data_IF_044476413321
#
_entry.id   IF_044476413321
#
_cell.length_a   1.000
_cell.length_b   1.000
_cell.length_c   1.000
_cell.angle_alpha   90.00
_cell.angle_beta   90.00
_cell.angle_gamma   90.00
#
_symmetry.space_group_name_H-M   'P 1'
#
loop_
_entity.id
_entity.type
_entity.pdbx_description
1 polymer ?
#
# COMPACT_ATOMS: atom_id res chain seq x y z
N UNK A 1 58.27 -55.25 -2.53
CA UNK A 1 57.84 -56.62 -2.42
C UNK A 1 56.47 -56.76 -2.61
N UNK A 2 55.88 -57.23 -3.73
CA UNK A 2 54.94 -57.80 -4.08
C UNK A 2 53.62 -57.32 -4.51
N UNK A 3 53.44 -57.51 -5.93
CA UNK A 3 52.81 -57.31 -6.10
C UNK A 3 51.56 -58.43 -6.44
N UNK A 4 49.90 -58.12 -6.34
CA UNK A 4 49.19 -59.02 -6.75
C UNK A 4 47.76 -58.32 -7.21
N UNK A 5 47.73 -58.36 -8.44
CA UNK A 5 46.53 -57.99 -9.52
C UNK A 5 45.38 -59.13 -9.19
N UNK A 6 43.91 -58.78 -9.36
CA UNK A 6 42.99 -59.31 -9.74
C UNK A 6 41.89 -58.58 -10.54
N UNK A 7 41.94 -58.78 -12.19
CA UNK A 7 40.58 -58.00 -12.32
C UNK A 7 39.40 -58.76 -12.34
N UNK A 8 38.37 -58.27 -12.01
CA UNK A 8 36.58 -59.17 -12.84
C UNK A 8 35.95 -57.85 -13.16
N UNK A 9 35.79 -58.56 -14.50
CA UNK A 9 34.85 -57.49 -15.30
C UNK A 9 33.24 -57.56 -14.36
N UNK A 10 32.69 -56.52 -14.42
CA UNK A 10 31.23 -56.20 -14.82
C UNK A 10 30.90 -54.95 -14.89
N UNK A 11 29.79 -55.13 -16.37
CA UNK A 11 29.53 -53.80 -17.44
C UNK A 11 28.38 -53.56 -16.68
N UNK A 12 28.38 -51.96 -17.11
CA UNK A 12 27.44 -51.15 -16.63
C UNK A 12 26.01 -51.42 -16.91
N UNK A 13 24.89 -51.61 -16.36
CA UNK A 13 23.40 -51.80 -16.03
C UNK A 13 22.67 -50.23 -15.99
N UNK A 14 22.87 -50.07 -17.05
CA UNK A 14 21.86 -48.78 -17.33
C UNK A 14 21.00 -48.91 -16.23
N UNK A 15 20.63 -48.43 -15.30
CA UNK A 15 18.65 -48.25 -14.55
C UNK A 15 18.53 -47.11 -15.31
N UNK A 16 17.34 -47.08 -16.34
CA UNK A 16 16.92 -45.91 -16.56
C UNK A 16 15.86 -46.08 -15.52
N UNK A 17 15.65 -44.63 -14.85
CA UNK A 17 14.70 -44.14 -14.24
C UNK A 17 13.60 -43.81 -15.11
N UNK A 18 12.34 -43.70 -15.00
CA UNK A 18 10.97 -43.01 -15.72
C UNK A 18 11.04 -41.56 -15.48
N UNK A 19 11.46 -40.60 -15.95
CA UNK A 19 11.63 -39.10 -15.71
C UNK A 19 9.79 -39.30 -15.52
N UNK A 20 9.06 -38.60 -14.80
CA UNK A 20 7.83 -37.98 -14.45
C UNK A 20 7.55 -36.94 -15.40
N UNK A 21 6.55 -36.61 -16.10
CA UNK A 21 5.88 -35.60 -16.72
C UNK A 21 6.17 -34.44 -15.81
N UNK A 22 6.89 -33.58 -16.05
CA UNK A 22 6.87 -32.16 -14.98
C UNK A 22 4.88 -31.43 -16.17
N UNK A 23 4.69 -31.68 -15.19
CA UNK A 23 3.26 -30.29 -14.94
C UNK A 23 3.54 -29.27 -14.96
N UNK A 24 3.92 -28.34 -15.83
CA UNK A 24 3.67 -26.81 -15.19
C UNK A 24 2.46 -26.69 -15.96
N UNK A 25 2.00 -26.94 -14.91
CA UNK A 25 0.45 -25.81 -14.20
C UNK A 25 1.11 -24.33 -13.91
N UNK A 26 1.61 -23.68 -15.11
CA UNK A 26 1.40 -21.97 -14.71
C UNK A 26 0.32 -21.68 -15.23
N UNK A 27 -1.16 -21.46 -13.82
CA UNK A 27 -2.16 -21.28 -14.55
C UNK A 27 -2.01 -19.93 -14.51
N UNK A 28 -2.38 -19.16 -15.68
CA UNK A 28 -2.57 -17.69 -15.68
C UNK A 28 -3.44 -17.52 -15.52
N UNK A 29 -3.00 -16.75 -14.52
CA UNK A 29 -3.72 -15.73 -13.55
C UNK A 29 -4.43 -14.84 -14.39
N UNK A 30 -5.33 -14.87 -14.74
CA UNK A 30 -6.68 -14.17 -15.79
C UNK A 30 -6.68 -13.23 -14.83
N UNK A 31 -6.57 -11.86 -15.18
CA UNK A 31 -6.88 -10.68 -14.49
C UNK A 31 -8.14 -10.24 -14.12
N UNK A 32 -8.38 -9.80 -13.00
CA UNK A 32 -10.12 -9.48 -12.19
C UNK A 32 -10.65 -8.81 -13.38
N UNK A 33 -12.09 -9.28 -13.67
CA UNK A 33 -13.26 -9.00 -14.29
C UNK A 33 -13.28 -7.42 -14.12
N UNK A 34 -13.30 -6.79 -13.36
CA UNK A 34 -13.25 -5.44 -12.93
C UNK A 34 -12.07 -4.57 -12.62
N UNK A 35 -10.53 -5.03 -13.33
CA UNK A 35 -9.74 -4.22 -13.97
C UNK A 35 -9.85 -3.97 -15.30
N UNK A 36 -10.10 -2.60 -15.05
CA UNK A 36 -10.29 -1.84 -16.29
C UNK A 36 -9.26 -0.96 -16.88
N UNK A 37 -7.76 -0.27 -16.42
CA UNK A 37 -6.86 0.01 -17.42
C UNK A 37 -5.33 -0.41 -16.59
N UNK A 38 -4.08 -0.23 -17.02
CA UNK A 38 -3.14 0.06 -16.30
C UNK A 38 -2.51 1.60 -16.97
N UNK A 39 -2.29 2.42 -16.09
CA UNK A 39 -1.32 3.52 -16.64
C UNK A 39 -0.24 3.75 -16.85
N UNK A 40 0.50 4.57 -16.81
CA UNK A 40 1.91 5.03 -15.76
C UNK A 40 2.06 6.27 -15.53
N UNK A 41 2.66 6.02 -14.33
CA UNK A 41 2.97 7.56 -13.51
C UNK A 41 3.85 7.61 -13.07
N UNK A 42 5.13 8.65 -13.65
CA UNK A 42 6.45 8.74 -13.27
C UNK A 42 7.00 7.76 -14.00
N UNK A 43 6.67 7.15 -14.57
CA UNK A 43 7.30 5.60 -15.24
C UNK A 43 6.93 4.35 -14.70
N UNK A 44 5.95 4.33 -13.53
CA UNK A 44 5.59 3.33 -12.69
C UNK A 44 3.89 2.84 -13.07
N UNK A 45 3.91 1.47 -12.94
CA UNK A 45 2.58 1.56 -13.38
C UNK A 45 1.18 1.85 -12.07
N UNK A 46 0.47 2.03 -12.47
CA UNK A 46 -1.34 2.09 -11.92
C UNK A 46 -1.80 1.43 -12.12
N UNK A 47 -2.66 0.38 -11.86
CA UNK A 47 -3.88 -0.24 -11.82
C UNK A 47 -5.12 -0.02 -11.97
N UNK A 48 -6.33 0.35 -12.58
CA UNK A 48 -7.67 1.19 -12.29
C UNK A 48 -8.39 -0.37 -12.18
N UNK A 49 -9.11 -0.31 -11.26
CA UNK A 49 -10.41 -1.38 -10.98
C UNK A 49 -11.61 -0.62 -10.79
N UNK A 50 -12.62 -1.11 -11.30
CA UNK A 50 -14.34 -0.27 -11.16
C UNK A 50 -14.93 -0.32 -12.28
N UNK A 51 -16.08 -0.16 -12.34
CA UNK A 51 -17.59 -0.42 -13.00
C UNK A 51 -16.86 -0.40 -14.03
N UNK A 52 -17.51 -0.79 -15.38
CA UNK A 52 -17.32 -0.54 -16.60
C UNK A 52 -18.00 0.12 -17.31
N UNK A 53 -18.66 1.17 -16.60
CA UNK A 53 -19.56 1.66 -17.15
C UNK A 53 -19.62 2.79 -16.64
N UNK A 54 -19.21 3.89 -16.79
CA UNK A 54 -19.38 5.04 -16.40
C UNK A 54 -20.70 5.22 -15.22
N UNK A 55 -20.79 5.82 -14.04
CA UNK A 55 -21.60 6.43 -13.29
C UNK A 55 -20.98 7.71 -12.16
N UNK A 56 -22.07 7.24 -11.02
CA UNK A 56 -21.80 8.16 -9.54
C UNK A 56 -20.56 7.48 -8.74
N UNK A 57 -19.45 7.17 -9.04
CA UNK A 57 -19.19 6.19 -8.21
C UNK A 57 -17.29 6.88 -7.47
N UNK A 58 -17.63 7.11 -6.08
CA UNK A 58 -16.50 7.29 -5.46
C UNK A 58 -14.95 7.08 -5.95
N UNK A 59 -13.81 7.56 -5.77
CA UNK A 59 -12.31 7.05 -6.16
C UNK A 59 -11.43 7.04 -5.26
N UNK A 60 -10.86 6.11 -4.63
CA UNK A 60 -9.89 5.49 -3.96
C UNK A 60 -8.34 5.48 -4.68
N UNK A 61 -7.57 5.92 -3.81
CA UNK A 61 -5.94 5.77 -4.26
C UNK A 61 -5.68 4.52 -3.55
N UNK A 62 -5.35 3.49 -4.00
CA UNK A 62 -4.63 2.30 -3.10
C UNK A 62 -3.08 2.83 -3.35
N UNK A 63 -3.30 1.92 -1.94
CA UNK A 63 -1.40 2.00 -1.45
C UNK A 63 -1.02 0.52 -0.74
N UNK A 64 0.40 -0.29 -1.01
CA UNK A 64 0.42 -1.15 -1.08
C UNK A 64 1.87 -1.06 0.22
N UNK A 65 1.70 -2.19 1.36
CA UNK A 65 2.59 -2.40 2.17
C UNK A 65 3.73 -3.03 2.03
N UNK A 66 4.88 -3.17 2.66
CA UNK A 66 6.20 -4.13 2.01
C UNK A 66 7.33 -3.42 2.60
N UNK A 67 7.02 -2.73 4.30
CA UNK A 67 8.03 -2.04 4.82
C UNK A 67 8.97 -1.29 4.69
N UNK A 68 9.02 -0.61 3.61
CA UNK A 68 9.41 0.76 2.48
C UNK A 68 10.74 0.48 1.68
N UNK A 69 10.68 -0.84 1.39
CA UNK A 69 11.89 -1.78 0.92
C UNK A 69 11.33 -2.86 -0.06
N UNK A 70 9.70 -2.99 -0.27
CA UNK A 70 9.57 -4.09 -1.08
C UNK A 70 7.84 -3.24 -1.38
N UNK A 71 7.29 -4.63 -1.64
CA UNK A 71 5.92 -4.99 -2.03
C UNK A 71 5.55 -4.61 -3.57
N UNK A 72 4.40 -4.71 -3.75
CA UNK A 72 3.61 -4.91 -5.21
C UNK A 72 1.70 -4.19 -4.81
N UNK A 73 1.36 -3.76 -6.20
CA UNK A 73 0.03 -2.99 -6.07
C UNK A 73 -0.98 -4.83 -6.29
N UNK A 74 -0.12 -6.06 -6.48
CA UNK A 74 -0.74 -7.23 -6.64
C UNK A 74 -1.11 -7.90 -5.49
N UNK A 75 -0.52 -7.33 -4.10
CA UNK A 75 -0.86 -7.58 -2.38
C UNK A 75 -2.07 -6.46 -2.31
N UNK A 76 -2.92 -6.02 -2.95
CA UNK A 76 -3.59 -5.28 -2.59
C UNK A 76 -4.89 -5.89 -3.89
N UNK A 77 -4.69 -6.11 -4.60
CA UNK A 77 -5.39 -6.62 -5.61
C UNK A 77 -6.54 -7.44 -5.41
N UNK A 78 -6.83 -8.00 -4.31
CA UNK A 78 -8.10 -8.99 -3.78
C UNK A 78 -9.04 -7.74 -3.30
N UNK A 79 -8.75 -6.58 -2.60
CA UNK A 79 -9.44 -5.61 -1.87
C UNK A 79 -9.40 -4.67 -3.37
N UNK A 80 -8.40 -4.16 -3.77
CA UNK A 80 -9.47 -3.44 -4.97
C UNK A 80 -10.34 -4.31 -5.58
N UNK A 81 -10.44 -5.32 -6.29
CA UNK A 81 -11.50 -6.09 -6.62
C UNK A 81 -12.55 -5.98 -5.76
N UNK A 82 -12.66 -6.02 -4.91
CA UNK A 82 -13.80 -6.26 -3.55
C UNK A 82 -14.28 -4.79 -3.81
N UNK A 83 -13.46 -3.39 -3.83
CA UNK A 83 -14.21 -2.09 -3.46
C UNK A 83 -14.67 -1.92 -5.10
N UNK A 84 -13.58 -2.56 -6.13
CA UNK A 84 -14.74 -1.97 -7.65
C UNK A 84 -16.05 -3.31 -7.53
N UNK A 85 -16.17 -4.48 -6.76
CA UNK A 85 -17.24 -4.85 -6.83
C UNK A 85 -18.43 -3.98 -6.23
N UNK A 86 -18.02 -3.09 -5.39
CA UNK A 86 -18.48 -2.41 -4.72
C UNK A 86 -19.34 -1.19 -5.11
N UNK A 87 -18.70 -0.70 -6.20
CA UNK A 87 -18.70 0.36 -7.16
C UNK A 87 -17.77 1.25 -6.80
N UNK A 88 -16.96 1.27 -6.60
CA UNK A 88 -15.61 2.34 -6.83
C UNK A 88 -14.48 1.94 -7.62
N UNK A 89 -13.96 3.23 -7.86
CA UNK A 89 -12.98 3.36 -8.93
C UNK A 89 -11.61 3.49 -7.99
N UNK A 90 -10.73 2.55 -8.06
CA UNK A 90 -9.61 2.31 -7.42
C UNK A 90 -8.40 2.50 -8.24
N UNK A 91 -7.31 3.27 -8.07
CA UNK A 91 -6.26 3.63 -8.48
C UNK A 91 -5.52 2.81 -7.36
N UNK A 92 -4.62 1.31 -7.96
CA UNK A 92 -4.15 0.60 -6.91
C UNK A 92 -2.82 1.09 -7.42
N UNK A 93 -1.95 1.37 -6.64
CA UNK A 93 -0.56 2.39 -6.98
C UNK A 93 0.40 1.67 -6.54
N UNK A 94 1.74 1.92 -7.58
CA UNK A 94 2.71 1.03 -7.18
C UNK A 94 3.51 2.54 -6.96
N UNK A 95 4.42 2.73 -6.18
CA UNK A 95 5.44 3.53 -5.73
C UNK A 95 7.22 3.42 -5.47
N UNK A 96 7.90 4.19 -5.49
CA UNK A 96 9.09 3.73 -4.98
C UNK A 96 9.69 3.39 -3.73
N UNK A 97 10.21 1.75 -3.85
CA UNK A 97 10.56 1.12 -2.67
C UNK A 97 11.74 0.49 -2.64
N UNK A 98 12.87 1.65 -2.08
CA UNK A 98 14.41 1.38 -1.40
C UNK A 98 14.85 1.91 -0.55
N UNK A 99 16.03 1.36 -0.31
CA UNK A 99 17.05 2.57 0.39
C UNK A 99 17.43 3.70 -0.17
N UNK A 100 17.34 4.59 0.67
CA UNK A 100 17.39 6.01 0.42
C UNK A 100 15.57 6.37 -0.52
N UNK A 101 14.73 5.62 0.25
CA UNK A 101 13.44 5.81 -1.04
C UNK A 101 12.49 7.08 -0.04
N UNK A 102 13.14 8.10 1.09
CA UNK A 102 12.42 9.28 1.40
C UNK A 102 13.46 10.18 0.65
N UNK A 103 12.88 11.25 -0.32
CA UNK A 103 11.47 11.41 -0.07
C UNK A 103 11.04 10.80 -1.51
N UNK A 104 11.39 10.13 -2.50
CA UNK A 104 10.65 9.93 -3.77
C UNK A 104 9.79 9.15 -3.70
N UNK A 105 9.59 8.40 -2.36
CA UNK A 105 8.19 7.59 -2.55
C UNK A 105 7.05 8.20 -1.73
N UNK A 106 7.24 9.59 -1.27
CA UNK A 106 5.45 9.90 -0.55
C UNK A 106 5.61 11.40 -2.18
N UNK A 107 6.85 11.31 -3.15
CA UNK A 107 6.54 12.11 -4.70
C UNK A 107 5.98 11.27 -5.36
N UNK A 108 6.16 10.10 -5.34
CA UNK A 108 5.22 9.15 -6.43
C UNK A 108 4.00 9.42 -5.59
N UNK A 109 3.09 8.97 -4.39
CA UNK A 109 2.16 8.68 -3.99
C UNK A 109 1.45 10.31 -4.16
N UNK A 110 1.91 11.06 -4.06
CA UNK A 110 1.23 12.65 -4.23
C UNK A 110 0.94 12.66 -5.98
N UNK A 111 1.92 12.32 -6.70
CA UNK A 111 2.11 12.13 -8.21
C UNK A 111 0.57 11.36 -8.24
N UNK A 112 0.49 10.24 -7.78
CA UNK A 112 -0.91 9.09 -8.34
C UNK A 112 -1.99 9.76 -7.61
N UNK A 113 -1.89 10.75 -6.31
CA UNK A 113 -3.15 11.14 -6.06
C UNK A 113 -3.26 12.34 -7.54
N UNK A 114 -2.53 12.99 -7.83
CA UNK A 114 -2.78 13.73 -8.75
C UNK A 114 -3.40 13.01 -10.08
N UNK A 115 -2.47 12.60 -10.43
CA UNK A 115 -2.65 11.25 -11.43
C UNK A 115 -4.66 10.80 -11.21
N UNK A 116 -4.86 10.56 -10.49
CA UNK A 116 -6.43 10.02 -10.13
C UNK A 116 -7.55 11.45 -9.93
N UNK A 117 -6.63 12.03 -9.61
CA UNK A 117 -8.08 13.45 -9.56
C UNK A 117 -8.21 13.90 -10.96
N UNK A 118 -7.02 13.86 -12.25
CA UNK A 118 -7.57 14.17 -12.97
C UNK A 118 -7.52 13.18 -14.39
N UNK A 119 -7.59 12.18 -13.87
CA UNK A 119 -8.36 10.72 -14.79
C UNK A 119 -9.67 10.51 -14.06
N UNK A 120 -9.96 10.60 -12.91
CA UNK A 120 -11.08 10.01 -12.60
C UNK A 120 -12.34 10.32 -13.15
N UNK A 121 -12.29 11.37 -13.90
CA UNK A 121 -13.77 11.22 -15.13
C UNK A 121 -14.07 10.92 -15.88
N UNK A 122 -12.45 10.02 -16.19
CA UNK A 122 -13.07 9.06 -17.84
C UNK A 122 -13.64 7.71 -17.17
N UNK A 123 -13.86 7.38 -15.67
CA UNK A 123 -14.20 6.23 -15.29
C UNK A 123 -15.54 6.85 -14.21
N UNK A 124 -15.80 8.01 -13.43
CA UNK A 124 -16.89 8.12 -12.91
C UNK A 124 -17.22 9.78 -13.19
N UNK A 125 -18.56 10.05 -12.99
CA UNK A 125 -18.98 10.99 -13.01
C UNK A 125 -19.39 11.60 -11.27
N UNK A 126 -18.72 10.99 -10.30
CA UNK A 126 -18.65 11.89 -9.23
C UNK A 126 -17.52 13.05 -9.02
N UNK A 127 -18.50 13.76 -8.27
CA UNK A 127 -17.96 14.78 -7.59
C UNK A 127 -17.13 14.23 -5.70
N UNK A 128 -17.55 13.74 -5.44
CA UNK A 128 -17.35 13.09 -4.44
C UNK A 128 -15.48 12.92 -3.56
N UNK A 129 -15.56 13.32 -2.59
CA UNK A 129 -13.84 13.59 -2.02
C UNK A 129 -13.09 12.19 -2.40
N UNK A 130 -12.24 12.51 -2.73
CA UNK A 130 -11.47 11.75 -2.72
C UNK A 130 -10.58 10.84 -1.41
N UNK A 131 -10.82 9.49 -1.59
CA UNK A 131 -9.80 8.76 -0.47
C UNK A 131 -8.76 7.87 -0.73
N UNK A 132 -7.60 7.79 0.31
CA UNK A 132 -6.59 7.37 0.07
C UNK A 132 -6.61 6.07 1.26
N UNK A 133 -6.59 4.86 0.64
CA UNK A 133 -6.59 3.36 1.19
C UNK A 133 -5.02 2.24 1.46
N UNK A 134 -4.57 2.65 2.25
CA UNK A 134 -2.87 2.00 2.63
C UNK A 134 -2.97 0.86 3.76
N UNK A 135 -1.95 -0.03 3.35
CA UNK A 135 -1.66 -0.80 4.07
C UNK A 135 0.00 -0.77 4.70
N UNK A 136 0.11 -1.09 5.87
CA UNK A 136 1.53 -0.72 6.66
C UNK A 136 2.20 0.30 6.26
N UNK A 137 3.38 -0.06 5.46
CA UNK A 137 4.22 1.22 5.46
C UNK A 137 3.71 2.15 4.33
N UNK A 138 2.90 1.64 3.25
CA UNK A 138 2.15 2.50 2.34
C UNK A 138 1.19 3.50 3.82
N UNK A 139 0.65 2.48 4.45
CA UNK A 139 -0.27 3.58 5.57
C UNK A 139 0.29 5.08 6.19
N UNK A 140 1.61 4.24 6.26
CA UNK A 140 2.60 5.61 6.85
C UNK A 140 2.87 6.70 5.93
N UNK A 141 3.60 6.37 4.65
CA UNK A 141 3.32 7.16 3.85
C UNK A 141 2.20 7.62 3.42
N UNK A 142 1.06 7.37 2.86
CA UNK A 142 -0.11 7.83 2.62
C UNK A 142 -1.16 8.63 3.78
N UNK A 143 -0.93 8.57 4.85
CA UNK A 143 -1.20 9.68 6.11
C UNK A 143 0.06 11.09 5.79
N UNK A 144 1.05 11.01 5.61
CA UNK A 144 1.79 12.11 5.61
C UNK A 144 1.23 12.75 4.40
N UNK A 145 1.23 12.17 3.01
CA UNK A 145 0.85 12.59 1.78
C UNK A 145 -0.59 13.17 2.13
N UNK A 146 -1.67 12.45 2.95
CA UNK A 146 -2.72 13.22 2.96
C UNK A 146 -2.82 14.44 4.10
N UNK A 147 -1.97 14.40 4.89
CA UNK A 147 -1.83 15.15 5.73
C UNK A 147 -1.21 16.55 5.27
N UNK A 148 -0.02 16.51 5.16
CA UNK A 148 1.03 17.62 4.01
C UNK A 148 0.60 18.13 2.88
N UNK A 149 -0.56 17.67 1.93
CA UNK A 149 -0.57 17.88 0.62
C UNK A 149 0.21 18.33 -0.37
N UNK A 150 0.59 19.26 -0.67
CA UNK A 150 1.07 19.74 -2.00
C UNK A 150 2.90 20.07 -1.51
N UNK A 151 3.33 19.16 -0.55
CA UNK A 151 4.23 19.44 0.05
C UNK A 151 5.53 18.65 -0.87
N UNK A 152 4.62 17.31 -1.43
CA UNK A 152 5.45 16.27 -2.01
C UNK A 152 4.72 16.16 -3.64
N UNK A 153 5.68 15.91 -4.66
CA UNK A 153 5.12 15.91 -5.55
C UNK A 153 5.48 16.95 -6.35
N UNK A 154 6.12 17.37 -6.08
CA UNK A 154 6.25 19.06 -6.53
C UNK A 154 6.70 19.27 -8.16
N UNK A 155 7.67 18.12 -8.20
CA UNK A 155 8.14 18.02 -9.78
C UNK A 155 6.80 17.27 -11.22
N UNK A 156 6.02 16.87 -9.94
CA UNK A 156 4.91 16.27 -10.95
C UNK A 156 4.39 17.04 -11.94
N UNK A 157 4.26 16.69 -13.12
CA UNK A 157 3.93 17.16 -14.29
C UNK A 157 1.96 17.59 -14.93
N UNK A 158 1.44 16.86 -13.45
CA UNK A 158 0.07 16.69 -13.58
C UNK A 158 -0.27 18.08 -12.75
N UNK A 159 -1.22 18.99 -12.76
CA UNK A 159 -1.41 20.42 -12.92
C UNK A 159 -2.54 20.18 -11.51
N UNK A 160 -3.09 19.27 -11.23
CA UNK A 160 -3.92 19.15 -9.84
C UNK A 160 -3.18 19.07 -8.75
N UNK A 161 -3.74 19.87 -7.76
CA UNK A 161 -3.55 19.94 -6.06
C UNK A 161 -3.47 18.86 -5.91
N UNK A 162 -2.38 18.25 -4.38
CA UNK A 162 -2.54 16.86 -3.47
C UNK A 162 -4.15 17.40 -2.93
N UNK A 163 -5.50 17.02 -3.20
CA UNK A 163 -6.64 17.01 -2.54
C UNK A 163 -7.03 15.85 -2.24
N UNK A 164 -6.88 15.86 -0.74
CA UNK A 164 -7.54 14.25 -0.09
C UNK A 164 -8.18 14.87 1.32
N UNK A 165 -9.37 14.12 1.00
CA UNK A 165 -10.02 14.42 1.89
C UNK A 165 -10.91 13.43 2.85
N UNK A 166 -10.12 12.09 2.67
CA UNK A 166 -10.78 10.86 3.34
C UNK A 166 -9.11 9.72 3.11
N UNK A 167 -8.66 9.50 4.46
CA UNK A 167 -7.57 8.40 4.50
C UNK A 167 -8.04 7.28 5.58
N UNK A 168 -8.07 5.99 4.78
CA UNK A 168 -7.98 5.43 5.82
C UNK A 168 -6.81 4.13 5.69
N UNK A 169 -6.47 4.26 6.82
CA UNK A 169 -5.09 3.17 7.25
C UNK A 169 -5.24 1.97 7.70
N UNK A 170 -4.86 0.89 7.01
CA UNK A 170 -4.59 -0.28 7.61
C UNK A 170 -3.05 -0.83 7.93
N UNK A 171 -3.83 -1.47 9.76
CA UNK A 171 -2.38 -1.53 10.19
C UNK A 171 -0.90 -0.38 9.83
N UNK A 172 -1.14 0.58 9.86
CA UNK A 172 0.19 1.40 9.61
C UNK A 172 1.39 1.62 11.10
N UNK A 173 2.07 1.83 10.92
CA UNK A 173 3.59 2.06 11.56
C UNK A 173 3.66 4.11 11.44
N UNK A 174 2.95 4.50 12.35
CA UNK A 174 2.48 5.73 11.53
C UNK A 174 3.91 6.67 13.01
N UNK A 175 4.78 6.20 13.56
CA UNK A 175 5.49 6.63 14.35
C UNK A 175 6.52 6.19 13.60
N UNK A 176 7.31 7.16 12.65
CA UNK A 176 8.87 6.44 12.00
C UNK A 176 9.93 6.51 13.37
N UNK A 177 9.93 7.25 14.38
CA UNK A 177 11.14 6.92 15.40
C UNK A 177 10.78 5.67 16.16
N UNK A 178 9.44 4.66 16.10
CA UNK A 178 9.86 3.54 16.73
C UNK A 178 10.44 2.04 15.77
N UNK A 179 10.41 2.55 14.61
CA UNK A 179 11.33 1.81 13.57
C UNK A 179 12.68 2.21 13.28
N UNK A 180 13.40 3.01 14.04
CA UNK A 180 14.35 3.57 13.65
C UNK A 180 15.95 2.24 13.09
N UNK A 181 15.67 1.32 13.56
CA UNK A 181 16.93 0.63 13.16
C UNK A 181 16.13 0.45 11.61
N UNK A 182 15.36 0.42 11.20
CA UNK A 182 14.53 -0.30 9.23
C UNK A 182 14.48 1.08 8.71
N UNK A 183 14.30 2.04 9.41
CA UNK A 183 13.95 3.68 8.69
C UNK A 183 15.42 4.70 8.54
N UNK A 184 16.29 4.04 9.15
CA UNK A 184 18.06 4.62 9.25
C UNK A 184 17.80 4.49 7.44
N UNK A 185 17.67 3.36 6.89
CA UNK A 185 18.39 3.26 5.45
C UNK A 185 17.45 4.23 4.08
N UNK A 186 16.41 4.00 4.74
CA UNK A 186 14.77 4.82 4.20
C UNK A 186 14.95 6.13 3.86
N UNK A 187 15.76 6.97 4.87
CA UNK A 187 15.66 8.12 5.42
C UNK A 187 16.87 8.25 4.76
N UNK A 188 17.83 7.52 4.59
CA UNK A 188 19.24 7.98 4.22
C UNK A 188 20.17 8.27 5.64
N UNK A 189 19.92 9.02 6.66
CA UNK A 189 20.29 9.25 7.90
C UNK A 189 19.50 8.53 9.33
N UNK A 190 20.55 8.55 10.15
CA UNK A 190 19.67 8.51 11.73
C UNK A 190 18.93 9.57 12.45
N UNK A 191 18.40 9.05 13.32
CA UNK A 191 17.51 10.13 13.71
C UNK A 191 17.95 11.42 14.42
N UNK A 192 19.41 10.72 14.98
CA UNK A 192 20.28 11.29 15.93
C UNK A 192 21.43 12.00 15.17
N UNK A 193 21.55 12.29 14.17
CA UNK A 193 22.41 12.24 13.36
C UNK A 193 22.11 14.20 12.55
N UNK A 194 20.50 13.57 12.20
CA UNK A 194 19.72 14.25 11.44
C UNK A 194 18.49 14.31 11.45
N UNK A 195 17.49 15.11 12.23
CA UNK A 195 16.07 14.60 12.67
C UNK A 195 15.29 15.18 11.25
N UNK A 196 15.77 15.90 10.41
CA UNK A 196 14.75 16.60 9.66
C UNK A 196 14.40 15.88 8.72
N UNK A 197 14.77 14.46 7.95
CA UNK A 197 13.72 14.18 7.02
C UNK A 197 13.11 12.96 7.81
N UNK A 198 13.30 12.69 9.32
CA UNK A 198 12.03 11.78 10.31
C UNK A 198 11.12 12.75 10.69
N UNK A 199 11.49 13.96 10.62
CA UNK A 199 10.29 14.88 10.75
C UNK A 199 9.60 14.90 9.68
N UNK A 200 9.97 15.27 8.80
CA UNK A 200 9.50 15.88 7.64
C UNK A 200 8.76 14.55 6.79
N UNK A 201 9.14 13.31 7.34
CA UNK A 201 8.43 12.21 7.22
C UNK A 201 7.42 11.57 8.41
N UNK A 202 7.20 12.48 8.71
CA UNK A 202 6.10 11.59 9.91
C UNK A 202 4.90 12.60 10.35
N UNK A 203 3.49 11.80 10.40
CA UNK A 203 2.64 12.46 10.06
C UNK A 203 2.11 13.16 11.65
N UNK A 204 2.55 13.03 11.95
CA UNK A 204 2.53 13.66 13.35
C UNK A 204 2.98 15.52 13.13
N UNK A 205 3.88 15.68 12.27
CA UNK A 205 4.30 16.82 11.74
C UNK A 205 3.10 17.51 11.05
N UNK A 206 1.97 17.17 10.48
CA UNK A 206 0.90 17.55 9.75
C UNK A 206 -0.02 17.53 10.23
N UNK A 207 -0.52 17.36 11.44
CA UNK A 207 -1.48 17.25 11.83
C UNK A 207 -2.67 18.43 11.79
N UNK A 208 -2.01 19.79 11.95
CA UNK A 208 -2.73 21.01 11.32
C UNK A 208 -2.72 21.70 9.94
N UNK A 209 -1.95 20.78 9.21
CA UNK A 209 -2.41 21.47 8.14
C UNK A 209 -3.16 21.03 6.80
N UNK A 210 -4.28 19.89 7.43
CA UNK A 210 -4.96 19.40 6.45
C UNK A 210 -6.61 18.67 7.72
N UNK A 211 -6.72 20.45 8.56
CA UNK A 211 -7.92 19.91 9.71
C UNK A 211 -9.41 19.30 9.08
N UNK A 212 -10.00 19.43 7.50
CA UNK A 212 -10.92 18.54 7.03
C UNK A 212 -10.67 17.25 6.82
N UNK A 213 -9.24 16.76 7.24
CA UNK A 213 -9.11 15.17 6.46
C UNK A 213 -9.99 14.17 7.54
N UNK A 214 -10.93 13.63 7.04
CA UNK A 214 -11.31 12.40 7.75
C UNK A 214 -10.75 11.40 7.87
N UNK A 215 -10.42 10.70 8.57
CA UNK A 215 -9.45 9.24 9.35
C UNK A 215 -9.97 8.15 10.12
N UNK A 216 -10.06 7.20 8.74
CA UNK A 216 -10.71 5.49 9.51
C UNK A 216 -9.01 4.90 9.77
N UNK A 217 -8.49 4.56 10.78
CA UNK A 217 -7.67 3.83 11.00
C UNK A 217 -8.32 2.08 11.28
N UNK A 218 -7.85 0.95 10.40
CA UNK A 218 -8.60 -0.11 11.25
C UNK A 218 -7.15 -0.91 11.44
N UNK A 219 -7.12 -1.67 12.48
CA UNK A 219 -5.55 -2.67 13.35
C UNK A 219 -6.73 -3.96 13.39
N UNK A 220 -5.23 -4.73 13.30
CA UNK A 220 -5.28 -6.02 14.18
C UNK A 220 -5.52 -5.98 15.10
N UNK A 221 -5.80 -6.74 16.28
CA UNK A 221 -5.53 -6.34 17.84
C UNK A 221 -4.25 -8.08 17.88
N UNK A 222 -4.35 -8.63 17.26
CA UNK A 222 -3.12 -9.77 16.72
C UNK A 222 -1.98 -9.68 15.97
N UNK A 223 -1.95 -7.74 16.02
CA UNK A 223 -0.63 -7.56 15.08
C UNK A 223 0.41 -7.78 15.95
N UNK A 224 1.52 -8.72 15.32
CA UNK A 224 2.65 -9.10 15.79
C UNK A 224 3.76 -8.26 15.07
N UNK A 225 3.74 -7.50 13.93
CA UNK A 225 4.62 -6.99 13.04
C UNK A 225 4.50 -5.38 13.29
N UNK A 226 3.14 -4.66 13.49
CA UNK A 226 3.16 -3.18 13.79
C UNK A 226 2.13 -3.78 15.12
N UNK A 227 2.66 -2.88 16.39
CA UNK A 227 1.32 -3.06 17.37
C UNK A 227 0.33 -2.06 17.44
N UNK A 228 -0.89 -2.29 17.31
CA UNK A 228 -1.96 -1.54 17.23
C UNK A 228 -1.72 -0.11 18.19
N UNK A 229 -0.85 0.03 19.19
CA UNK A 229 -0.81 1.25 19.85
C UNK A 229 -0.07 2.01 18.48
N UNK A 230 0.07 1.56 17.60
CA UNK A 230 0.86 2.65 16.38
C UNK A 230 -0.81 3.72 15.91
N UNK A 231 -1.67 3.20 15.78
CA UNK A 231 -3.20 3.34 15.31
C UNK A 231 -3.83 3.78 16.56
N UNK A 232 -3.39 3.72 17.54
CA UNK A 232 -3.69 4.35 19.16
C UNK A 232 -3.61 6.24 18.91
N UNK A 233 -1.85 6.04 19.27
CA UNK A 233 -1.23 7.08 19.46
C UNK A 233 -1.83 7.84 18.21
N UNK A 234 -1.50 7.78 16.75
CA UNK A 234 -2.03 8.58 15.55
C UNK A 234 -3.38 9.06 15.85
N UNK A 235 -4.37 8.31 16.89
CA UNK A 235 -5.79 8.44 16.49
C UNK A 235 -5.97 9.51 18.13
N UNK A 236 -4.93 9.44 18.60
CA UNK A 236 -5.26 9.99 20.03
C UNK A 236 -4.65 11.69 19.85
N UNK A 237 -3.67 11.66 18.85
CA UNK A 237 -3.13 12.56 18.60
C UNK A 237 -3.97 13.86 17.27
N UNK A 238 -4.31 12.45 16.31
CA UNK A 238 -5.12 13.18 15.53
C UNK A 238 -6.29 13.81 16.01
N UNK A 239 -7.48 13.48 16.99
CA UNK A 239 -8.16 13.90 17.67
C UNK A 239 -8.13 14.91 18.48
N UNK A 240 -7.20 15.20 19.52
CA UNK A 240 -6.43 16.21 19.94
C UNK A 240 -6.34 17.28 19.15
N UNK A 241 -5.51 17.05 17.68
CA UNK A 241 -5.36 18.57 17.16
C UNK A 241 -6.85 18.39 16.11
N UNK A 242 -7.68 17.95 16.70
CA UNK A 242 -9.24 17.95 16.02
C UNK A 242 -9.78 17.47 14.92
N UNK A 243 -9.01 16.16 14.18
CA UNK A 243 -9.78 16.10 13.31
C UNK A 243 -10.30 14.79 13.67
N UNK A 244 -11.36 14.49 12.39
CA UNK A 244 -12.45 13.71 12.58
C UNK A 244 -11.79 12.14 12.51
N UNK A 245 -11.71 11.31 13.07
CA UNK A 245 -10.54 10.64 13.72
C UNK A 245 -11.39 8.93 13.71
N UNK A 246 -11.41 8.38 13.50
CA UNK A 246 -12.41 6.38 13.96
C UNK A 246 -11.16 5.54 14.07
N UNK A 247 -11.17 4.53 14.85
CA UNK A 247 -10.33 3.13 15.16
C UNK A 247 -10.98 2.10 15.29
N UNK A 248 -10.70 1.84 14.44
CA UNK A 248 -11.54 0.04 14.19
C UNK A 248 -10.60 -0.78 14.67
N UNK A 249 -10.78 -1.38 15.29
CA UNK A 249 -10.21 -2.61 16.24
C UNK A 249 -11.07 -3.71 15.44
N UNK A 250 -9.66 -4.78 14.70
CA UNK A 250 -10.04 -6.01 14.04
C UNK A 250 -9.89 -7.16 15.18
N UNK A 251 -10.53 -7.85 16.28
CA UNK A 251 -10.51 -8.86 16.87
C UNK A 251 -9.79 -9.88 16.61
N UNK A 252 -8.45 -10.39 16.96
CA UNK A 252 -8.39 -11.60 16.63
C UNK A 252 -7.55 -11.72 15.26
N UNK A 253 -7.62 -10.27 14.37
CA UNK A 253 -6.69 -10.05 12.98
C UNK A 253 -5.34 -9.75 13.53
N UNK A 254 -4.33 -10.34 12.45
CA UNK A 254 -3.23 -10.39 12.36
C UNK A 254 -3.04 -9.15 11.32
N UNK A 255 -1.94 -8.68 10.80
CA UNK A 255 -1.25 -7.24 10.12
C UNK A 255 -1.66 -7.51 8.93
N UNK A 256 -1.42 -9.10 8.61
CA UNK A 256 -1.92 -9.42 6.95
C UNK A 256 -3.61 -9.26 6.61
N UNK A 257 -4.58 -9.94 7.99
CA UNK A 257 -5.91 -9.57 8.02
C UNK A 257 -6.12 -8.38 7.35
N UNK A 258 -5.92 -7.16 7.86
CA UNK A 258 -6.50 -5.84 7.88
C UNK A 258 -6.67 -5.72 6.14
N UNK A 259 -6.19 -6.52 5.54
CA UNK A 259 -5.80 -5.67 3.84
C UNK A 259 -7.01 -7.14 3.21
N UNK A 260 -7.53 -7.95 4.30
CA UNK A 260 -8.55 -9.26 3.67
C UNK A 260 -9.65 -8.55 3.46
N UNK A 261 -10.50 -8.83 2.28
CA UNK A 261 -11.63 -7.77 1.86
C UNK A 261 -12.99 -8.54 2.66
N UNK A 262 -12.74 -9.81 2.86
CA UNK A 262 -14.33 -10.24 3.79
C UNK A 262 -14.16 -9.43 5.20
N UNK A 263 -13.06 -8.78 5.23
CA UNK A 263 -12.65 -7.89 6.73
C UNK A 263 -13.06 -6.49 6.79
N UNK A 264 -12.75 -5.65 5.80
CA UNK A 264 -12.81 -4.40 5.87
C UNK A 264 -13.71 -4.29 4.88
N UNK A 265 -13.98 -4.34 3.31
CA UNK A 265 -14.42 -3.81 2.70
C UNK A 265 -15.77 -3.15 3.23
N UNK A 266 -16.45 -3.24 4.01
CA UNK A 266 -17.87 -2.93 4.40
C UNK A 266 -17.28 -2.10 5.11
N UNK A 267 -16.72 -2.01 6.03
CA UNK A 267 -16.22 -0.78 6.55
C UNK A 267 -15.18 0.67 5.89
N UNK A 268 -14.46 0.28 4.90
CA UNK A 268 -14.32 0.94 3.76
C UNK A 268 -14.79 1.63 2.84
N UNK A 269 -16.19 0.81 2.05
CA UNK A 269 -17.41 1.34 1.67
C UNK A 269 -18.24 1.83 2.45
N UNK A 270 -18.80 1.92 3.46
CA UNK A 270 -19.32 2.78 4.62
C UNK A 270 -18.61 4.46 4.98
N UNK A 271 -17.29 4.65 4.82
CA UNK A 271 -16.53 5.49 5.28
C UNK A 271 -16.18 6.24 3.75
N UNK A 272 -16.12 5.62 3.01
CA UNK A 272 -15.85 6.12 1.62
C UNK A 272 -17.22 7.15 1.16
N UNK A 273 -18.48 6.61 1.35
CA UNK A 273 -19.64 6.94 1.18
C UNK A 273 -20.59 8.07 2.17
N UNK A 274 -20.20 7.57 3.46
CA UNK A 274 -19.57 8.93 4.43
C UNK A 274 -20.36 10.52 3.85
N UNK A 275 -21.28 11.24 4.45
CA UNK A 275 -21.61 12.16 3.73
C UNK A 275 -20.58 13.45 4.52
#
# INVERSE_FOLDING_TARGET
MIVVACSANGGPTTTTTPEAPATSNTAATTAPENRIGIDLVAGLPIEVYGPREPGDFPVVVMLHGGGWFGGSPASMEPLASSLATAGIVVFNSTYRTSAGGYPESFDDVACDIRFALSKSPEYTTSTRPLTVVAHSAGAHIGAVVSLAGDLFGQDCDLGADVVVDRFVGLAGPYDPTLYSTVLTGYFGTRLEEDSAPWEAGSPYSYLDDNPSLKMLLIHGTEDDLVPIRSSELLAEAAGEAGLDVRLEELPGATHMDTRNPNLVTDLIVEFVNDP
#
